data_IF_492367706926
#
_entry.id   IF_492367706926
#
_cell.length_a   1.000
_cell.length_b   1.000
_cell.length_c   1.000
_cell.angle_alpha   90.00
_cell.angle_beta   90.00
_cell.angle_gamma   90.00
#
_symmetry.space_group_name_H-M   'P 1'
#
loop_
_entity.id
_entity.type
_entity.pdbx_description
1 polymer ?
#
# COMPACT_ATOMS: atom_id res chain seq x y z
N UNK A 1 2.25 -4.82 7.68
CA UNK A 1 3.73 -4.64 7.83
C UNK A 1 4.06 -3.13 9.03
N UNK A 2 4.40 -2.80 9.63
CA UNK A 2 4.82 -1.49 10.34
C UNK A 2 4.80 -0.22 9.53
N UNK A 3 4.03 0.65 9.46
CA UNK A 3 4.29 1.64 8.92
C UNK A 3 5.46 2.53 8.48
N UNK A 4 6.69 2.52 9.43
CA UNK A 4 7.77 2.82 9.42
C UNK A 4 8.47 1.94 7.89
N UNK A 5 8.25 0.63 8.37
CA UNK A 5 8.78 -0.43 6.95
C UNK A 5 7.79 0.09 5.79
N UNK A 6 6.99 0.19 5.25
CA UNK A 6 6.02 0.40 4.27
C UNK A 6 6.80 1.74 3.81
N UNK A 7 6.51 2.43 4.80
CA UNK A 7 7.34 4.14 4.42
C UNK A 7 8.91 3.72 3.91
N UNK A 8 9.71 3.33 4.70
CA UNK A 8 11.33 3.48 4.29
C UNK A 8 11.44 2.12 3.18
N UNK A 9 10.42 0.82 2.87
CA UNK A 9 10.79 0.08 1.56
C UNK A 9 10.09 1.17 0.13
N UNK A 10 9.26 2.09 0.29
CA UNK A 10 8.63 2.63 -0.73
C UNK A 10 10.19 3.56 -0.97
N UNK A 11 10.30 4.46 -0.12
CA UNK A 11 11.36 5.25 -0.45
C UNK A 11 13.18 4.52 -0.86
N UNK A 12 13.27 3.37 -0.39
CA UNK A 12 14.53 3.19 -1.34
C UNK A 12 13.77 2.44 -2.45
N UNK A 13 12.74 1.98 -3.02
CA UNK A 13 11.90 1.61 -4.09
C UNK A 13 12.38 3.02 -5.04
N UNK A 14 11.67 4.23 -4.28
CA UNK A 14 12.03 5.32 -5.43
C UNK A 14 13.87 6.19 -5.09
N UNK A 15 14.53 5.34 -4.29
CA UNK A 15 15.97 5.72 -4.71
C UNK A 15 16.43 4.41 -5.77
N UNK A 16 16.31 3.70 -5.56
CA UNK A 16 16.08 2.59 -6.55
C UNK A 16 16.10 3.29 -8.20
N UNK A 17 14.68 3.75 -8.12
CA UNK A 17 14.00 3.73 -9.68
C UNK A 17 14.83 5.22 -10.23
N UNK A 18 15.18 5.71 -9.36
CA UNK A 18 15.92 7.45 -9.82
C UNK A 18 17.35 6.87 -10.68
N UNK A 19 18.04 5.71 -9.15
CA UNK A 19 19.67 5.22 -9.75
C UNK A 19 19.42 4.63 -11.44
N UNK A 20 18.16 3.86 -11.72
CA UNK A 20 17.73 3.04 -12.76
C UNK A 20 17.51 4.63 -13.88
N UNK A 21 17.07 4.90 -13.23
CA UNK A 21 16.65 6.45 -14.51
C UNK A 21 18.00 6.96 -14.73
N UNK A 22 18.77 7.15 -13.98
CA UNK A 22 20.33 7.95 -14.57
C UNK A 22 21.21 6.95 -15.13
N UNK A 23 20.77 5.81 -14.90
CA UNK A 23 21.41 4.59 -15.67
C UNK A 23 21.11 4.30 -17.05
N UNK A 24 19.96 4.43 -17.57
CA UNK A 24 19.39 4.57 -18.96
C UNK A 24 20.02 6.06 -19.53
N UNK A 25 19.79 6.83 -18.52
CA UNK A 25 20.29 7.89 -19.37
C UNK A 25 21.81 8.19 -19.47
N UNK A 26 22.45 6.53 -18.91
CA UNK A 26 23.89 7.24 -19.20
C UNK A 26 24.63 8.20 -18.34
N UNK A 27 24.03 8.82 -17.02
CA UNK A 27 24.63 9.75 -16.30
C UNK A 27 24.95 9.33 -15.42
N UNK A 28 25.99 10.05 -14.73
CA UNK A 28 26.65 9.01 -13.05
C UNK A 28 25.29 8.86 -12.24
N UNK A 29 25.54 7.21 -11.28
CA UNK A 29 24.20 7.26 -10.58
C UNK A 29 23.40 8.60 -9.63
N UNK A 30 24.68 8.86 -8.72
CA UNK A 30 24.72 9.67 -8.08
C UNK A 30 24.44 11.21 -8.46
N UNK A 31 24.20 11.20 -9.51
CA UNK A 31 24.36 12.88 -9.91
C UNK A 31 23.19 13.38 -10.02
N UNK A 32 23.00 14.89 -9.06
CA UNK A 32 22.20 15.60 -8.20
C UNK A 32 21.58 14.79 -7.04
N UNK A 33 21.69 14.84 -5.86
CA UNK A 33 21.73 14.35 -4.90
C UNK A 33 20.49 14.87 -4.28
N UNK A 34 19.80 15.63 -4.51
CA UNK A 34 18.30 16.61 -4.36
C UNK A 34 17.34 15.27 -5.45
N UNK A 35 17.63 15.42 -6.27
CA UNK A 35 16.91 14.29 -7.27
C UNK A 35 16.71 12.81 -6.20
N UNK A 36 17.61 12.07 -5.43
CA UNK A 36 17.23 11.26 -5.06
C UNK A 36 16.45 11.48 -3.78
N UNK A 37 16.74 12.26 -3.12
CA UNK A 37 15.60 12.90 -2.10
C UNK A 37 14.34 12.85 -2.39
N UNK A 38 14.25 13.39 -3.38
CA UNK A 38 13.19 13.82 -3.81
C UNK A 38 12.31 12.52 -4.37
N UNK A 39 12.82 11.79 -4.86
CA UNK A 39 12.16 10.60 -5.70
C UNK A 39 12.25 9.47 -4.44
N UNK A 40 12.71 9.36 -3.08
CA UNK A 40 12.62 8.99 -1.85
C UNK A 40 11.25 9.64 -1.06
N UNK A 41 11.57 10.95 -0.90
CA UNK A 41 9.95 11.39 -0.57
C UNK A 41 9.07 11.15 -1.11
N UNK A 42 8.78 11.59 -2.20
CA UNK A 42 7.40 11.23 -3.25
C UNK A 42 7.44 9.53 -3.34
N UNK A 43 8.25 8.59 -3.43
CA UNK A 43 8.09 7.30 -3.32
C UNK A 43 7.43 6.74 -2.01
N UNK A 44 7.88 7.50 -1.08
CA UNK A 44 7.87 7.06 0.96
C UNK A 44 6.64 7.44 0.96
N UNK A 45 6.02 8.89 0.51
CA UNK A 45 4.73 9.40 1.06
C UNK A 45 3.52 8.57 0.32
N UNK A 46 3.92 8.01 -1.28
CA UNK A 46 3.11 6.99 -1.74
C UNK A 46 2.86 5.69 -0.85
N UNK A 47 3.83 5.12 -0.18
CA UNK A 47 4.29 4.00 0.34
C UNK A 47 3.28 4.65 1.95
N UNK A 48 3.49 5.73 2.33
CA UNK A 48 1.95 6.16 3.66
C UNK A 48 0.72 6.11 3.46
N UNK A 49 0.85 6.14 1.85
CA UNK A 49 -1.09 6.48 1.58
C UNK A 49 -0.93 4.73 1.50
N UNK A 50 -0.57 3.97 0.69
CA UNK A 50 -0.80 2.78 0.34
C UNK A 50 -1.10 2.00 1.69
N UNK A 51 -0.61 2.44 2.70
CA UNK A 51 -0.73 1.52 4.12
C UNK A 51 -1.93 2.27 4.91
N UNK A 52 -2.55 3.50 4.49
CA UNK A 52 -3.57 3.69 5.19
C UNK A 52 -4.55 3.39 4.45
N UNK A 53 -4.05 3.14 3.22
CA UNK A 53 -5.45 2.32 2.13
C UNK A 53 -5.52 1.03 2.75
N UNK A 54 -4.69 0.12 3.07
CA UNK A 54 -4.67 -0.70 3.21
C UNK A 54 -5.58 -1.42 4.41
N UNK A 55 -5.27 -0.37 5.39
CA UNK A 55 -5.78 -0.29 7.29
C UNK A 55 -7.41 -0.06 6.49
N UNK A 56 -7.87 0.60 6.15
CA UNK A 56 -9.35 0.83 5.56
C UNK A 56 -9.79 -0.38 4.43
N UNK A 57 -9.25 -0.55 4.10
CA UNK A 57 -9.68 -1.97 2.88
C UNK A 57 -9.57 -3.06 4.15
N UNK A 58 -9.26 -3.22 4.78
CA UNK A 58 -9.22 -4.35 5.85
C UNK A 58 -10.44 -3.94 6.97
N UNK A 59 -10.35 -3.22 7.39
CA UNK A 59 -12.10 -2.52 7.91
C UNK A 59 -13.02 -3.06 7.18
N UNK A 60 -13.07 -2.13 6.04
CA UNK A 60 -14.53 -2.44 4.80
C UNK A 60 -14.55 -3.89 4.36
N UNK A 61 -13.69 -4.47 4.46
CA UNK A 61 -13.89 -6.43 4.31
C UNK A 61 -14.34 -7.23 5.38
N UNK A 62 -14.42 -6.65 6.87
CA UNK A 62 -14.16 -7.09 8.20
C UNK A 62 -16.16 -6.92 7.82
N UNK A 63 -16.47 -6.00 7.69
CA UNK A 63 -18.05 -5.09 7.80
C UNK A 63 -18.73 -5.96 6.81
N UNK A 64 -17.95 -6.35 5.38
CA UNK A 64 -18.86 -7.30 4.65
C UNK A 64 -18.40 -8.60 4.50
N UNK A 65 -17.70 -9.20 5.34
CA UNK A 65 -17.96 -10.34 5.74
C UNK A 65 -19.05 -11.02 6.69
N UNK A 66 -19.34 -9.63 8.21
CA UNK A 66 -19.74 -10.05 8.98
C UNK A 66 -21.29 -9.49 8.70
N UNK A 67 -22.03 -8.63 7.77
CA UNK A 67 -22.75 -8.14 6.53
C UNK A 67 -23.44 -9.73 6.17
N UNK A 68 -22.42 -10.20 5.28
CA UNK A 68 -22.55 -11.86 4.56
C UNK A 68 -23.35 -12.39 5.74
N UNK A 69 -22.18 -13.12 6.45
CA UNK A 69 -22.49 -13.66 7.60
C UNK A 69 -24.06 -13.82 8.84
N UNK A 70 -24.47 -12.77 8.22
CA UNK A 70 -25.32 -12.32 8.94
C UNK A 70 -26.56 -12.72 8.38
N UNK A 71 -26.14 -12.16 6.64
CA UNK A 71 -27.87 -12.37 6.03
C UNK A 71 -27.82 -14.64 5.98
N UNK A 72 -26.71 -15.30 5.82
CA UNK A 72 -26.49 -16.72 5.72
C UNK A 72 -27.10 -16.96 6.92
N UNK A 73 -27.38 -16.70 8.19
CA UNK A 73 -27.68 -17.33 9.67
C UNK A 73 -29.05 -16.80 9.42
N UNK A 74 -29.63 -15.54 8.47
CA UNK A 74 -31.13 -15.41 8.74
C UNK A 74 -31.65 -16.54 7.67
N UNK A 75 -31.22 -16.90 6.63
CA UNK A 75 -31.33 -17.56 5.39
C UNK A 75 -31.82 -18.81 6.19
N UNK A 76 -30.59 -19.52 6.44
CA UNK A 76 -30.71 -20.80 7.47
C UNK A 76 -32.01 -20.77 8.47
N UNK A 77 -32.12 -19.76 9.27
CA UNK A 77 -33.07 -19.90 10.32
C UNK A 77 -34.62 -19.46 9.55
N UNK A 78 -34.62 -19.12 8.46
CA UNK A 78 -35.96 -19.30 7.51
C UNK A 78 -36.08 -20.87 6.88
N UNK A 79 -34.93 -21.38 6.56
CA UNK A 79 -35.28 -22.71 5.99
C UNK A 79 -36.05 -23.92 7.21
N UNK A 80 -35.47 -23.12 8.00
CA UNK A 80 -35.48 -24.57 9.16
C UNK A 80 -36.87 -24.06 10.06
N UNK A 81 -37.55 -23.06 9.72
CA UNK A 81 -39.11 -22.83 9.95
C UNK A 81 -40.32 -22.78 9.16
N UNK A 82 -39.56 -23.79 7.76
CA UNK A 82 -40.69 -24.23 7.12
C UNK A 82 -40.31 -25.80 6.85
#
# INVERSE_FOLDING_TARGET
MSLLANVVGFSLFGLAARMGQLGIQKRPILDNPIGHVIAMGSFGFAGYWAYHWDKRAAVLLAEKRAEIAERRAKAEAAEAST
#
